data_IF_947946044029
#
_entry.id   IF_947946044029
#
_cell.length_a   1.000
_cell.length_b   1.000
_cell.length_c   1.000
_cell.angle_alpha   90.00
_cell.angle_beta   90.00
_cell.angle_gamma   90.00
#
_symmetry.space_group_name_H-M   'P 1'
#
loop_
_entity.id
_entity.type
_entity.pdbx_description
1 polymer ?
#
# COMPACT_ATOMS: atom_id res chain seq x y z
N UNK A 1 25.86 3.19 -31.68
CA UNK A 1 25.54 1.71 -30.90
C UNK A 1 25.42 1.23 -32.13
N UNK A 2 26.82 0.11 -31.95
CA UNK A 2 26.71 -0.79 -33.02
C UNK A 2 26.79 -2.25 -32.31
N UNK A 3 25.94 -3.28 -32.42
CA UNK A 3 26.06 -4.60 -31.68
C UNK A 3 25.75 -5.59 -32.57
N UNK A 4 27.08 -6.64 -32.92
CA UNK A 4 27.37 -7.56 -33.78
C UNK A 4 26.54 -8.39 -33.91
N UNK A 5 25.78 -8.87 -32.41
CA UNK A 5 24.68 -10.39 -32.02
C UNK A 5 23.66 -9.18 -32.86
N UNK A 6 22.60 -10.45 -32.77
CA UNK A 6 21.36 -10.34 -33.13
C UNK A 6 21.08 -9.85 -31.58
N UNK A 7 20.33 -8.80 -31.17
CA UNK A 7 19.52 -8.53 -29.82
C UNK A 7 18.29 -9.03 -29.61
N UNK A 8 18.29 -9.42 -28.69
CA UNK A 8 16.80 -10.78 -28.10
C UNK A 8 16.28 -9.59 -27.23
N UNK A 9 16.71 -8.92 -26.13
CA UNK A 9 15.89 -7.99 -25.36
C UNK A 9 16.73 -6.99 -25.00
N UNK A 10 15.70 -5.97 -25.32
CA UNK A 10 16.40 -4.47 -24.36
C UNK A 10 14.92 -3.88 -23.62
N UNK A 11 15.41 -2.94 -22.32
CA UNK A 11 15.11 -2.24 -22.00
C UNK A 11 15.57 -0.88 -21.46
N UNK A 12 14.71 -0.12 -21.67
CA UNK A 12 15.40 1.95 -21.37
C UNK A 12 14.86 2.10 -20.31
N UNK A 13 15.18 2.53 -18.80
CA UNK A 13 15.39 2.83 -17.96
C UNK A 13 15.93 3.56 -16.94
N UNK A 14 15.56 4.15 -15.89
CA UNK A 14 16.08 4.97 -14.84
C UNK A 14 18.24 5.33 -15.76
N UNK A 15 18.05 5.74 -16.20
CA UNK A 15 19.30 6.40 -17.02
C UNK A 15 19.90 5.07 -17.16
N UNK A 16 19.33 4.01 -17.90
CA UNK A 16 20.36 2.83 -18.16
C UNK A 16 19.84 2.33 -19.31
N UNK A 17 20.11 1.78 -20.49
CA UNK A 17 19.81 0.95 -21.87
C UNK A 17 20.38 -0.69 -21.58
N UNK A 18 19.64 -1.75 -21.02
CA UNK A 18 20.11 -2.39 -20.81
C UNK A 18 19.77 -3.36 -22.50
N UNK A 19 20.84 -4.22 -22.84
CA UNK A 19 20.70 -5.11 -24.26
C UNK A 19 21.45 -6.47 -23.91
N UNK A 20 20.26 -7.37 -24.15
CA UNK A 20 20.46 -8.78 -24.38
C UNK A 20 20.66 -9.23 -25.24
N UNK A 21 22.22 -9.98 -25.88
CA UNK A 21 22.10 -10.61 -26.91
C UNK A 21 22.22 -12.68 -26.97
N UNK A 22 22.33 -13.30 -27.36
CA UNK A 22 21.59 -14.60 -27.24
C UNK A 22 23.68 -14.91 -26.23
N UNK A 23 24.14 -14.29 -26.18
CA UNK A 23 25.61 -15.01 -25.78
C UNK A 23 26.05 -13.59 -24.16
N UNK A 24 25.46 -12.11 -24.36
CA UNK A 24 26.08 -11.22 -23.89
C UNK A 24 24.82 -10.27 -23.29
N UNK A 25 25.39 -9.72 -21.98
CA UNK A 25 24.22 -8.95 -21.52
C UNK A 25 25.37 -7.35 -21.82
N UNK A 26 24.99 -6.53 -22.61
CA UNK A 26 25.70 -5.07 -22.54
C UNK A 26 24.47 -3.97 -21.82
N UNK A 27 25.16 -3.13 -21.28
CA UNK A 27 24.78 -2.17 -19.90
C UNK A 27 25.16 -0.89 -20.18
N UNK A 28 24.56 0.00 -21.32
CA UNK A 28 24.80 1.52 -21.13
C UNK A 28 24.41 2.74 -20.66
N UNK A 29 25.17 3.34 -20.04
CA UNK A 29 24.69 4.53 -19.21
C UNK A 29 24.43 5.85 -20.18
N UNK A 30 23.31 6.53 -19.85
CA UNK A 30 23.05 7.99 -20.70
C UNK A 30 23.54 8.74 -20.68
N UNK A 31 24.93 8.75 -19.34
CA UNK A 31 26.27 9.54 -18.81
C UNK A 31 27.61 9.05 -19.76
N UNK A 32 27.38 7.93 -20.27
CA UNK A 32 28.08 7.41 -21.61
C UNK A 32 28.34 5.92 -22.06
N UNK A 33 27.85 5.96 -23.41
CA UNK A 33 26.98 5.88 -24.53
C UNK A 33 28.39 4.67 -25.11
N UNK A 34 29.62 4.96 -24.50
CA UNK A 34 30.77 4.76 -25.73
C UNK A 34 31.84 3.24 -24.92
N UNK A 35 31.61 3.46 -23.53
CA UNK A 35 32.09 2.15 -23.24
C UNK A 35 31.02 1.22 -22.10
N UNK A 36 30.18 0.49 -22.80
CA UNK A 36 29.37 -0.55 -21.92
C UNK A 36 29.69 -1.62 -20.88
N UNK A 37 29.06 -1.56 -19.96
CA UNK A 37 29.58 -2.79 -18.92
C UNK A 37 28.85 -4.15 -19.66
N UNK A 38 29.86 -4.97 -20.03
CA UNK A 38 29.87 -6.36 -20.89
C UNK A 38 29.99 -7.07 -19.90
N UNK A 39 29.25 -8.42 -19.67
CA UNK A 39 29.40 -9.71 -18.71
C UNK A 39 28.60 -10.74 -20.03
N UNK A 40 29.21 -11.95 -19.99
CA UNK A 40 28.83 -13.03 -20.79
C UNK A 40 27.59 -13.33 -19.49
N UNK A 41 26.49 -14.22 -20.59
CA UNK A 41 25.29 -14.85 -20.08
C UNK A 41 25.32 -16.41 -20.39
N UNK A 42 25.04 -17.01 -18.74
CA UNK A 42 25.44 -18.32 -18.66
C UNK A 42 24.66 -19.38 -19.53
N UNK A 43 23.35 -18.39 -19.22
CA UNK A 43 22.09 -19.35 -19.87
C UNK A 43 21.59 -17.96 -21.15
N UNK A 44 21.07 -19.03 -22.74
CA UNK A 44 20.72 -18.34 -23.51
C UNK A 44 19.34 -17.70 -23.92
N UNK A 45 18.32 -17.75 -23.05
CA UNK A 45 16.89 -17.93 -22.89
C UNK A 45 16.28 -16.92 -21.62
N UNK A 46 16.87 -15.63 -21.39
CA UNK A 46 16.28 -14.28 -21.02
C UNK A 46 14.95 -14.24 -21.32
N UNK A 47 13.86 -14.67 -20.91
CA UNK A 47 12.61 -14.38 -21.28
C UNK A 47 11.90 -12.91 -20.88
N UNK A 48 12.47 -12.18 -19.70
CA UNK A 48 12.53 -10.53 -19.55
C UNK A 48 13.10 -10.04 -18.99
N UNK A 49 13.22 -8.87 -18.22
CA UNK A 49 14.07 -7.89 -18.15
C UNK A 49 13.35 -6.94 -17.71
N UNK A 50 13.46 -7.01 -16.30
CA UNK A 50 12.96 -5.64 -15.30
C UNK A 50 14.13 -4.84 -15.09
N UNK A 51 14.18 -3.31 -14.99
CA UNK A 51 14.74 -2.22 -14.28
C UNK A 51 14.26 -1.64 -13.36
N UNK A 52 15.40 -0.97 -12.38
CA UNK A 52 14.63 -0.51 -10.98
C UNK A 52 16.20 0.60 -10.88
N UNK A 53 16.05 1.75 -10.09
CA UNK A 53 16.78 2.59 -9.78
C UNK A 53 18.20 2.22 -9.31
N UNK A 54 18.26 1.39 -8.83
CA UNK A 54 19.81 0.78 -8.26
C UNK A 54 20.50 -0.43 -9.01
N UNK A 55 19.85 -1.27 -9.64
CA UNK A 55 19.72 -2.64 -10.30
C UNK A 55 19.07 -3.21 -11.03
N UNK A 56 19.07 -4.19 -12.27
CA UNK A 56 18.22 -4.92 -13.02
C UNK A 56 18.20 -6.02 -12.55
N UNK A 57 17.14 -7.27 -12.81
CA UNK A 57 16.78 -8.28 -12.95
C UNK A 57 16.74 -8.54 -14.36
N UNK A 58 17.33 -10.13 -14.49
CA UNK A 58 17.06 -11.03 -15.83
C UNK A 58 16.06 -11.83 -15.49
N UNK A 59 15.40 -12.32 -16.31
CA UNK A 59 14.71 -13.11 -15.79
C UNK A 59 14.47 -14.27 -16.80
N UNK A 60 15.47 -15.86 -16.49
CA UNK A 60 15.00 -16.49 -17.20
C UNK A 60 14.04 -17.74 -17.37
N UNK A 61 14.19 -18.90 -17.58
CA UNK A 61 13.41 -20.05 -17.56
C UNK A 61 12.40 -20.15 -16.33
N UNK A 62 13.11 -20.40 -15.30
CA UNK A 62 12.70 -20.45 -13.70
C UNK A 62 13.39 -19.64 -12.78
N UNK A 63 14.80 -18.81 -13.37
CA UNK A 63 15.66 -18.06 -12.28
C UNK A 63 15.25 -17.13 -12.59
N UNK A 64 15.31 -15.89 -11.21
CA UNK A 64 16.01 -14.53 -11.48
C UNK A 64 16.49 -14.11 -10.78
N UNK A 65 17.74 -12.78 -11.44
CA UNK A 65 19.08 -12.63 -10.96
C UNK A 65 19.31 -11.27 -10.95
N UNK A 66 19.65 -10.61 -10.11
CA UNK A 66 19.78 -9.32 -9.73
C UNK A 66 21.06 -8.86 -10.42
N UNK A 67 21.27 -7.96 -10.50
CA UNK A 67 22.68 -7.11 -11.29
C UNK A 67 22.89 -5.80 -11.26
N UNK A 68 23.46 -5.61 -10.99
CA UNK A 68 24.14 -3.86 -10.73
C UNK A 68 24.54 -3.29 -11.79
N UNK A 69 24.33 -2.08 -12.40
CA UNK A 69 24.28 -1.48 -13.55
C UNK A 69 25.78 -1.58 -14.28
N UNK A 70 26.80 -2.03 -13.41
CA UNK A 70 28.40 -2.34 -13.37
C UNK A 70 28.71 -3.30 -13.95
N UNK A 71 26.94 -4.84 -14.55
CA UNK A 71 27.66 -6.03 -14.73
C UNK A 71 27.77 -6.50 -13.32
N UNK A 72 27.89 -6.23 -12.34
CA UNK A 72 28.37 -7.23 -11.14
C UNK A 72 27.23 -8.12 -10.41
N UNK A 73 26.89 -9.08 -10.66
CA UNK A 73 25.80 -9.96 -9.62
C UNK A 73 25.41 -9.55 -8.40
N UNK A 74 24.82 -9.39 -8.00
CA UNK A 74 23.70 -9.01 -6.88
C UNK A 74 23.48 -9.93 -6.42
N UNK A 75 22.76 -10.84 -6.36
CA UNK A 75 21.94 -12.17 -5.85
C UNK A 75 21.18 -12.59 -6.72
N UNK A 76 20.96 -13.75 -6.55
CA UNK A 76 20.01 -15.00 -6.76
C UNK A 76 19.16 -15.18 -6.01
N UNK A 77 17.76 -14.07 -6.01
CA UNK A 77 16.60 -14.14 -4.88
C UNK A 77 15.59 -15.79 -5.13
N UNK A 78 15.44 -16.07 -3.75
CA UNK A 78 15.32 -17.52 -3.77
C UNK A 78 14.27 -17.21 -2.34
N UNK A 79 12.79 -17.82 -2.89
CA UNK A 79 12.00 -17.98 -1.80
C UNK A 79 11.53 -19.31 -1.72
N UNK A 80 10.58 -19.54 -0.26
CA UNK A 80 9.97 -20.70 -0.02
C UNK A 80 9.02 -21.35 -0.66
N UNK A 81 9.27 -22.43 -1.39
CA UNK A 81 8.43 -23.57 -2.44
C UNK A 81 8.76 -23.27 -4.06
N UNK A 82 9.82 -22.75 -3.99
CA UNK A 82 10.51 -22.04 -5.17
C UNK A 82 10.38 -23.66 -6.27
N UNK A 83 9.00 -23.63 -7.52
CA UNK A 83 9.35 -24.58 -8.54
C UNK A 83 10.52 -24.21 -10.11
N UNK A 84 10.19 -25.37 -10.11
CA UNK A 84 10.91 -26.00 -11.34
C UNK A 84 10.55 -25.32 -12.39
N UNK A 85 8.76 -24.81 -12.46
CA UNK A 85 7.97 -23.83 -13.37
C UNK A 85 8.25 -22.85 -13.85
N UNK A 86 8.08 -22.78 -14.89
CA UNK A 86 8.92 -20.68 -15.80
C UNK A 86 7.92 -20.31 -14.81
N UNK A 87 9.15 -18.72 -14.93
CA UNK A 87 8.70 -17.52 -13.79
C UNK A 87 7.57 -16.61 -15.60
N UNK A 88 6.53 -16.16 -14.39
CA UNK A 88 5.69 -15.09 -15.41
C UNK A 88 5.70 -14.02 -15.56
N UNK A 89 6.92 -13.18 -16.47
CA UNK A 89 6.93 -12.21 -15.70
C UNK A 89 6.13 -10.94 -15.32
N UNK A 90 4.90 -10.56 -16.24
CA UNK A 90 3.66 -10.11 -15.65
C UNK A 90 2.98 -10.23 -14.21
N UNK A 91 3.73 -11.09 -13.21
CA UNK A 91 3.76 -11.42 -11.77
C UNK A 91 5.05 -11.16 -10.85
N UNK A 92 5.69 -10.20 -12.03
CA UNK A 92 7.26 -10.07 -10.84
C UNK A 92 7.40 -8.92 -10.99
N UNK A 93 7.34 -8.37 -10.09
CA UNK A 93 7.78 -6.59 -9.77
C UNK A 93 8.46 -6.13 -8.75
N UNK A 94 9.44 -5.10 -9.37
CA UNK A 94 11.42 -5.19 -8.99
C UNK A 94 11.02 -3.56 -8.68
N UNK A 95 11.82 -2.86 -7.65
CA UNK A 95 12.19 -1.84 -7.22
C UNK A 95 13.37 -2.09 -6.75
N UNK A 96 13.73 -0.65 -6.01
CA UNK A 96 15.16 -0.70 -5.72
C UNK A 96 15.71 -1.35 -4.09
N UNK A 97 14.41 -1.77 -3.49
CA UNK A 97 14.90 -2.61 -2.39
C UNK A 97 14.14 -3.45 -2.03
N UNK A 98 13.04 -3.80 -2.99
CA UNK A 98 11.45 -4.83 -2.94
C UNK A 98 11.66 -5.72 -4.09
N UNK A 99 11.37 -6.89 -4.45
CA UNK A 99 10.78 -7.80 -4.91
C UNK A 99 9.56 -8.71 -4.64
N UNK A 100 9.01 -8.81 -5.59
CA UNK A 100 7.41 -9.19 -5.45
C UNK A 100 7.09 -10.58 -6.50
N UNK A 101 6.94 -11.52 -6.38
CA UNK A 101 7.20 -12.65 -7.25
C UNK A 101 5.57 -13.62 -7.02
N UNK A 102 4.70 -13.72 -7.63
CA UNK A 102 4.17 -14.66 -7.44
C UNK A 102 4.39 -16.31 -7.79
N UNK A 103 3.79 -17.38 -6.77
CA UNK A 103 3.99 -18.06 -6.44
C UNK A 103 4.11 -18.80 -7.78
N UNK A 104 4.91 -19.89 -8.24
CA UNK A 104 4.71 -20.65 -9.86
C UNK A 104 3.76 -21.60 -9.21
N UNK A 105 3.26 -22.40 -8.24
CA UNK A 105 2.40 -23.76 -8.05
C UNK A 105 1.47 -23.12 -7.52
N UNK A 106 1.00 -22.04 -6.63
CA UNK A 106 0.01 -21.44 -5.87
C UNK A 106 -0.36 -20.01 -6.68
N UNK A 107 -1.21 -19.60 -7.75
CA UNK A 107 -1.17 -18.47 -8.55
C UNK A 107 -2.08 -17.56 -7.32
N UNK A 108 -2.27 -17.66 -6.46
CA UNK A 108 -2.35 -16.71 -5.19
C UNK A 108 -1.54 -16.37 -4.50
N UNK A 109 -0.08 -16.94 -4.08
CA UNK A 109 0.53 -16.71 -3.18
C UNK A 109 1.80 -15.61 -3.58
N UNK A 110 1.99 -14.78 -3.18
CA UNK A 110 2.62 -13.42 -3.12
C UNK A 110 3.92 -13.73 -2.23
N UNK A 111 4.95 -14.10 -2.77
CA UNK A 111 6.59 -14.05 -1.97
C UNK A 111 6.88 -12.50 -1.94
N UNK A 112 7.35 -11.97 -1.05
CA UNK A 112 7.83 -10.53 -0.89
C UNK A 112 9.18 -10.65 -0.49
N UNK A 113 10.54 -10.47 -1.64
CA UNK A 113 12.02 -10.53 -0.85
C UNK A 113 12.19 -8.82 -1.01
N UNK A 114 12.89 -8.79 0.74
CA UNK A 114 14.03 -7.73 0.31
C UNK A 114 15.28 -7.67 0.11
N UNK A 115 15.55 -6.58 -0.77
CA UNK A 115 16.76 -6.49 -1.39
C UNK A 115 17.71 -5.41 -0.98
N UNK A 116 18.74 -6.08 -0.40
CA UNK A 116 20.27 -5.08 -0.60
C UNK A 116 21.37 -5.26 -0.95
N UNK A 117 22.10 -4.25 -1.07
CA UNK A 117 23.02 -4.22 -1.99
C UNK A 117 24.34 -5.43 -1.80
N UNK A 118 24.44 -5.69 -0.57
CA UNK A 118 25.62 -6.39 0.51
C UNK A 118 25.01 -7.65 0.97
N UNK A 119 23.59 -7.61 1.39
CA UNK A 119 23.11 -9.22 1.54
C UNK A 119 22.39 -10.01 0.75
N UNK A 120 22.23 -11.43 0.66
CA UNK A 120 21.44 -12.11 -0.15
C UNK A 120 19.77 -11.36 0.04
N UNK A 121 18.40 -11.35 -0.84
CA UNK A 121 17.12 -11.20 -0.56
C UNK A 121 16.74 -11.98 0.36
N UNK A 122 16.01 -10.97 1.57
CA UNK A 122 15.61 -11.82 2.41
C UNK A 122 13.97 -12.36 2.55
N UNK A 123 13.00 -12.89 2.35
CA UNK A 123 12.25 -13.13 2.29
C UNK A 123 11.44 -13.14 3.39
N UNK A 124 10.23 -12.15 3.63
CA UNK A 124 9.50 -11.64 4.32
C UNK A 124 7.96 -12.49 4.34
N UNK A 125 7.26 -11.84 5.55
CA UNK A 125 6.44 -12.58 5.36
C UNK A 125 5.27 -12.99 4.02
N UNK A 126 5.26 -14.00 3.62
CA UNK A 126 4.26 -14.26 2.23
C UNK A 126 2.45 -13.58 2.57
N UNK A 127 2.26 -13.66 1.22
CA UNK A 127 0.73 -13.15 1.44
C UNK A 127 -0.34 -14.48 0.13
N UNK A 128 -1.12 -14.62 0.52
CA UNK A 128 -2.32 -15.52 0.06
C UNK A 128 -3.25 -14.43 -0.06
N UNK A 129 -3.81 -14.05 -1.30
CA UNK A 129 -4.66 -13.69 -1.82
C UNK A 129 -6.13 -14.46 -1.95
N UNK A 130 -7.07 -13.92 -1.98
CA UNK A 130 -8.43 -14.40 -2.15
C UNK A 130 -8.29 -15.57 -3.53
N UNK A 131 -8.16 -14.98 -4.41
CA UNK A 131 -8.17 -15.17 -6.00
C UNK A 131 -6.95 -15.42 -6.68
N UNK A 132 -6.56 -15.97 -7.95
CA UNK A 132 -5.46 -16.23 -8.69
C UNK A 132 -5.42 -14.22 -9.45
N UNK A 133 -4.11 -14.52 -8.89
CA UNK A 133 -3.61 -12.85 -9.62
C UNK A 133 -2.60 -13.25 -10.90
N UNK A 134 -3.29 -12.13 -11.62
CA UNK A 134 -2.83 -12.25 -13.31
C UNK A 134 -1.40 -11.49 -13.59
N UNK A 135 -1.69 -10.41 -12.72
CA UNK A 135 -0.41 -9.13 -12.93
C UNK A 135 0.38 -8.32 -11.62
N UNK A 136 0.85 -7.78 -11.26
CA UNK A 136 1.14 -7.40 -10.02
C UNK A 136 2.48 -5.79 -10.53
N UNK A 137 2.85 -5.18 -10.44
CA UNK A 137 3.16 -3.44 -10.22
C UNK A 137 3.49 -3.14 -8.46
N UNK A 138 4.73 -2.62 -8.32
CA UNK A 138 5.34 -2.24 -7.63
C UNK A 138 5.63 -0.54 -7.52
N UNK A 139 5.47 0.19 -6.82
CA UNK A 139 6.01 1.68 -7.15
C UNK A 139 7.34 1.62 -6.85
N UNK A 140 8.04 2.74 -7.75
CA UNK A 140 9.06 3.20 -7.65
C UNK A 140 10.33 3.99 -7.14
N UNK A 141 9.26 5.07 -6.39
CA UNK A 141 9.56 5.99 -5.07
C UNK A 141 9.35 6.02 -3.82
N UNK A 142 10.15 6.44 -3.13
CA UNK A 142 10.15 6.60 -1.53
C UNK A 142 10.87 5.44 -1.11
N UNK A 143 11.20 5.19 -0.16
CA UNK A 143 11.93 4.23 0.97
C UNK A 143 11.02 2.52 1.03
N UNK A 144 11.61 1.93 1.83
CA UNK A 144 10.78 0.86 2.01
C UNK A 144 9.52 0.84 2.69
N UNK A 145 8.99 1.82 3.44
CA UNK A 145 7.92 1.91 4.41
C UNK A 145 7.04 2.49 3.34
N UNK A 146 7.40 3.06 2.01
CA UNK A 146 6.06 3.87 1.15
C UNK A 146 5.97 2.83 0.06
N UNK A 147 6.07 1.68 0.15
CA UNK A 147 5.91 0.58 -0.84
C UNK A 147 4.48 0.00 -1.02
N UNK A 148 4.35 0.29 -2.45
CA UNK A 148 2.45 -0.16 -2.67
C UNK A 148 3.01 -1.10 -3.48
N UNK A 149 2.13 -2.16 -3.62
CA UNK A 149 1.91 -3.02 -4.81
C UNK A 149 0.38 -2.80 -5.15
N UNK A 150 0.65 -3.02 -6.99
CA UNK A 150 -0.96 -2.78 -7.11
C UNK A 150 -0.75 -4.57 -7.69
N UNK A 151 -2.16 -5.11 -7.42
CA UNK A 151 -2.57 -6.28 -8.35
C UNK A 151 -3.81 -6.36 -8.90
N UNK A 152 -3.91 -7.05 -10.24
CA UNK A 152 -4.99 -7.61 -10.92
C UNK A 152 -5.27 -9.27 -11.04
N UNK A 153 -5.87 -9.20 -10.21
CA UNK A 153 -6.80 -10.51 -10.12
C UNK A 153 -7.16 -11.54 -11.28
N UNK A 154 -8.00 -12.56 -11.17
CA UNK A 154 -8.38 -13.27 -12.45
C UNK A 154 -9.73 -12.91 -12.41
N UNK A 155 -10.34 -11.97 -11.55
CA UNK A 155 -11.47 -11.65 -12.13
C UNK A 155 -11.65 -9.51 -12.62
N UNK A 156 -9.99 -9.81 -13.23
CA UNK A 156 -9.87 -8.36 -13.48
C UNK A 156 -10.16 -7.22 -12.41
N UNK A 157 -10.02 -7.47 -11.05
CA UNK A 157 -10.61 -6.48 -10.25
C UNK A 157 -8.63 -6.24 -9.17
N UNK A 158 -8.50 -4.52 -9.82
CA UNK A 158 -7.67 -3.73 -8.82
C UNK A 158 -7.49 -3.26 -7.72
N UNK A 159 -6.48 -4.42 -7.22
CA UNK A 159 -6.08 -3.98 -5.61
C UNK A 159 -5.25 -3.00 -5.27
N UNK A 160 -5.17 -2.38 -4.36
CA UNK A 160 -3.86 -1.86 -3.81
C UNK A 160 -3.31 -2.48 -2.59
N UNK A 161 -2.01 -2.37 -1.91
CA UNK A 161 -1.86 -2.92 -0.94
C UNK A 161 -0.37 -1.98 -0.38
N UNK A 162 -0.60 -2.08 0.98
CA UNK A 162 1.05 -1.06 1.33
C UNK A 162 2.06 -2.60 1.90
N UNK A 163 3.06 -2.48 1.05
CA UNK A 163 4.10 -3.45 2.09
C UNK A 163 4.78 -2.76 2.63
N UNK A 164 4.85 -3.40 4.16
CA UNK A 164 5.72 -2.74 5.35
C UNK A 164 6.98 -4.03 5.74
N UNK A 165 8.01 -3.63 6.50
CA UNK A 165 8.68 -4.57 7.26
C UNK A 165 8.10 -5.68 7.44
N UNK A 166 6.89 -5.72 8.45
CA UNK A 166 5.60 -6.72 9.15
C UNK A 166 5.08 -7.24 8.49
N UNK A 167 4.96 -7.26 6.47
CA UNK A 167 4.92 -7.76 5.63
C UNK A 167 3.40 -7.14 4.79
N UNK A 168 2.64 -7.95 4.77
CA UNK A 168 1.41 -7.12 3.66
C UNK A 168 0.66 -6.63 4.45
N UNK A 169 0.32 -4.83 4.05
CA UNK A 169 -0.77 -3.93 5.04
C UNK A 169 -2.06 -4.88 4.63
N UNK A 170 -3.23 -3.54 4.65
CA UNK A 170 -4.02 -3.50 4.37
C UNK A 170 -4.93 -3.50 2.46
N UNK A 171 -5.38 -4.86 1.98
CA UNK A 171 -5.57 -4.71 0.96
C UNK A 171 -6.76 -4.23 0.82
N UNK A 172 -6.75 -3.32 -0.35
CA UNK A 172 -8.07 -2.32 -0.91
C UNK A 172 -8.26 -2.84 -1.94
N UNK A 173 -9.27 -3.04 -2.55
CA UNK A 173 -9.87 -2.90 -3.95
C UNK A 173 -10.41 -1.38 -4.15
N UNK A 174 -9.87 -1.11 -5.57
CA UNK A 174 -10.14 0.57 -6.02
C UNK A 174 -10.82 0.45 -7.61
N UNK A 175 -10.39 -0.30 -8.27
CA UNK A 175 -11.26 -0.70 -9.49
C UNK A 175 -11.54 -2.28 -10.06
N UNK A 176 -12.03 -2.07 -11.25
CA UNK A 176 -12.45 -3.50 -11.70
C UNK A 176 -12.82 -3.73 -13.08
N UNK A 177 -12.40 -4.73 -13.80
CA UNK A 177 -12.13 -4.64 -15.37
C UNK A 177 -10.83 -4.42 -15.77
N UNK A 178 -9.63 -4.34 -14.77
CA UNK A 178 -8.60 -3.64 -15.21
C UNK A 178 -7.49 -4.24 -15.82
N UNK A 179 -7.53 -4.38 -17.35
CA UNK A 179 -6.69 -5.09 -18.34
C UNK A 179 -5.46 -4.71 -18.09
N UNK A 180 -4.37 -3.59 -17.53
CA UNK A 180 -3.47 -3.64 -17.40
C UNK A 180 -2.75 -2.65 -16.21
N UNK A 181 -1.69 -2.22 -15.73
CA UNK A 181 -1.13 -1.64 -14.96
C UNK A 181 0.57 -0.96 -15.18
N UNK A 182 0.34 0.10 -14.46
CA UNK A 182 2.06 0.24 -14.20
C UNK A 182 2.31 1.93 -13.64
N UNK A 183 3.10 1.60 -12.81
CA UNK A 183 3.42 2.47 -11.49
C UNK A 183 4.10 3.71 -12.60
N UNK A 184 4.31 5.07 -11.99
CA UNK A 184 4.88 6.31 -12.85
C UNK A 184 6.56 5.89 -12.30
N UNK A 185 7.58 6.10 -12.84
CA UNK A 185 8.60 6.33 -12.93
C UNK A 185 9.72 7.16 -12.02
N UNK A 186 8.51 8.21 -11.91
CA UNK A 186 9.20 9.71 -11.65
C UNK A 186 8.61 10.24 -10.19
N UNK A 187 7.27 9.94 -9.97
CA UNK A 187 6.51 10.13 -8.98
C UNK A 187 5.85 8.74 -8.43
N UNK A 188 4.65 8.81 -7.07
CA UNK A 188 4.02 7.66 -6.46
C UNK A 188 2.49 7.82 -7.17
N UNK A 189 2.51 7.61 -8.55
CA UNK A 189 1.72 7.65 -9.86
C UNK A 189 0.82 6.53 -10.06
N UNK A 190 -0.11 6.06 -10.16
CA UNK A 190 -0.29 4.61 -10.66
C UNK A 190 -1.33 4.60 -11.91
N UNK A 191 -1.04 4.59 -12.88
CA UNK A 191 -1.95 4.46 -14.34
C UNK A 191 -2.68 2.86 -14.31
N UNK A 192 -3.89 2.87 -15.17
CA UNK A 192 -4.41 1.56 -15.15
C UNK A 192 -5.72 1.73 -16.57
N UNK A 193 -5.21 0.64 -17.40
CA UNK A 193 -6.46 0.57 -17.91
C UNK A 193 -7.71 -0.09 -17.47
N UNK A 194 -8.90 0.38 -17.68
CA UNK A 194 -10.17 -0.06 -16.81
C UNK A 194 -10.76 0.25 -18.01
N UNK A 195 -10.91 -1.42 -18.84
CA UNK A 195 -11.80 -1.62 -19.96
C UNK A 195 -11.03 -0.73 -21.41
N UNK A 196 -12.10 0.45 -21.31
CA UNK A 196 -12.09 1.12 -22.32
C UNK A 196 -11.46 2.64 -22.09
N UNK A 197 -11.63 2.71 -20.94
CA UNK A 197 -10.88 3.62 -20.04
C UNK A 197 -9.85 4.16 -19.33
N UNK A 198 -8.75 5.24 -19.71
CA UNK A 198 -7.45 5.41 -18.70
C UNK A 198 -7.59 5.82 -17.56
N UNK A 199 -7.37 5.42 -16.80
CA UNK A 199 -7.53 5.95 -14.98
C UNK A 199 -6.42 6.18 -14.64
N UNK A 200 -5.59 7.06 -14.00
CA UNK A 200 -4.75 7.60 -13.46
C UNK A 200 -4.60 8.34 -12.06
N UNK A 201 -4.28 7.25 -10.50
CA UNK A 201 -4.04 7.71 -9.18
C UNK A 201 -3.52 8.79 -8.98
N UNK A 202 -2.99 9.79 -8.78
CA UNK A 202 -2.52 10.44 -8.38
C UNK A 202 -1.47 10.63 -7.19
N UNK A 203 -2.30 10.19 -6.21
CA UNK A 203 -2.20 9.92 -4.75
C UNK A 203 -3.15 8.40 -4.46
N UNK A 204 -2.24 7.14 -4.77
CA UNK A 204 -2.88 5.95 -4.28
C UNK A 204 -3.00 5.48 -3.21
N UNK A 205 -1.32 6.44 -2.44
CA UNK A 205 -1.56 5.90 -0.83
C UNK A 205 -2.79 6.32 -0.08
N UNK A 206 -3.75 7.63 -0.04
CA UNK A 206 -4.69 7.98 0.44
C UNK A 206 -5.70 6.50 0.27
N UNK A 207 -5.14 5.24 -0.59
CA UNK A 207 -6.26 4.66 -0.18
C UNK A 207 -6.65 3.69 1.25
N UNK A 208 -5.58 3.85 1.70
CA UNK A 208 -6.33 3.07 3.55
C UNK A 208 -6.28 4.47 4.61
N UNK A 209 -6.36 5.60 4.00
CA UNK A 209 -7.23 6.51 4.96
C UNK A 209 -8.40 6.04 5.58
N UNK A 210 -8.62 6.64 6.38
CA UNK A 210 -10.29 6.60 7.14
C UNK A 210 -11.29 6.75 6.16
N UNK A 211 -11.16 7.77 5.24
CA UNK A 211 -12.00 8.40 3.99
C UNK A 211 -11.69 8.01 2.81
N UNK A 212 -12.17 6.75 2.62
CA UNK A 212 -11.92 5.75 1.11
C UNK A 212 -12.75 6.35 0.06
N UNK A 213 -13.23 7.70 0.32
CA UNK A 213 -13.74 8.40 -1.27
C UNK A 213 -12.46 8.98 -1.39
N UNK A 214 -11.91 9.30 -0.72
CA UNK A 214 -10.35 10.28 -1.30
C UNK A 214 -9.81 9.83 -2.66
N UNK A 215 -9.62 8.30 -2.61
CA UNK A 215 -9.10 8.21 -3.90
C UNK A 215 -9.89 8.07 -5.26
N UNK A 216 -11.12 8.55 -4.77
CA UNK A 216 -12.15 8.65 -6.23
C UNK A 216 -12.20 9.89 -6.62
N UNK A 217 -11.36 10.85 -5.18
CA UNK A 217 -11.19 12.34 -6.17
C UNK A 217 -9.55 12.81 -6.43
N UNK A 218 -8.80 11.62 -6.41
CA UNK A 218 -7.37 11.99 -6.87
C UNK A 218 -7.05 10.97 -7.98
N UNK A 219 -8.70 10.42 -8.29
CA UNK A 219 -8.40 9.81 -9.67
C UNK A 219 -8.93 10.43 -10.74
N UNK A 220 -7.80 10.52 -12.12
CA UNK A 220 -8.31 11.28 -13.52
C UNK A 220 -8.52 10.42 -14.61
N UNK A 221 -10.07 10.42 -15.06
CA UNK A 221 -10.12 9.49 -15.99
C UNK A 221 -10.14 10.27 -17.31
N UNK A 222 -9.37 9.21 -18.51
CA UNK A 222 -9.83 9.62 -19.97
C UNK A 222 -9.98 8.91 -20.16
N UNK A 223 -11.39 8.91 -21.15
CA UNK A 223 -12.30 7.93 -22.31
C UNK A 223 -11.57 7.98 -23.67
N UNK A 224 -11.22 6.77 -24.06
CA UNK A 224 -10.55 7.75 -25.65
C UNK A 224 -10.70 6.66 -26.12
N UNK A 225 -11.37 6.65 -27.33
CA UNK A 225 -11.88 5.26 -28.27
C UNK A 225 -10.51 5.16 -29.34
N UNK A 226 -9.37 6.19 -29.27
CA UNK A 226 -8.23 5.56 -29.92
C UNK A 226 -7.29 4.10 -28.89
N UNK A 227 -7.88 3.82 -27.57
CA UNK A 227 -6.61 2.85 -27.05
C UNK A 227 -7.12 1.45 -27.70
N UNK A 228 -8.32 1.65 -28.83
CA UNK A 228 -9.01 0.02 -29.23
C UNK A 228 -9.06 -1.08 -28.41
N UNK A 229 -9.01 -2.58 -29.01
CA UNK A 229 -8.99 -3.45 -27.93
C UNK A 229 -8.01 -3.79 -27.42
N UNK A 230 -7.62 -4.75 -25.89
CA UNK A 230 -6.58 -4.88 -25.11
C UNK A 230 -5.86 -4.03 -25.23
N UNK A 231 -5.39 -2.68 -24.76
CA UNK A 231 -4.65 -1.73 -24.44
C UNK A 231 -3.57 -2.16 -22.94
N UNK A 232 -2.45 -2.07 -23.19
CA UNK A 232 -1.72 -2.20 -22.55
C UNK A 232 -0.40 -1.44 -21.97
N UNK A 233 -0.64 -0.61 -21.03
CA UNK A 233 0.59 0.22 -20.43
C UNK A 233 1.86 -0.41 -20.56
N UNK A 234 2.63 0.76 -21.33
CA UNK A 234 4.24 0.63 -21.64
C UNK A 234 4.81 1.76 -20.53
N UNK A 235 4.68 2.60 -20.24
CA UNK A 235 5.73 3.44 -19.54
C UNK A 235 4.80 4.80 -18.79
N UNK A 236 4.88 5.16 -17.92
CA UNK A 236 3.93 6.13 -17.05
C UNK A 236 5.82 7.29 -16.30
N UNK A 237 5.79 8.54 -17.22
CA UNK A 237 6.26 9.09 -16.57
C UNK A 237 6.31 10.58 -17.10
N UNK A 238 6.84 11.55 -16.37
CA UNK A 238 6.78 13.17 -16.22
C UNK A 238 5.39 13.76 -16.69
N UNK A 239 4.35 12.83 -16.28
CA UNK A 239 2.79 12.98 -16.29
C UNK A 239 2.10 12.44 -17.64
N UNK A 240 3.18 11.76 -18.56
CA UNK A 240 2.46 10.88 -19.61
C UNK A 240 2.62 9.61 -19.45
N UNK A 241 1.36 8.93 -20.25
CA UNK A 241 1.11 7.59 -20.11
C UNK A 241 1.15 7.59 -21.41
N UNK A 242 2.35 6.38 -21.70
CA UNK A 242 2.17 6.00 -23.27
C UNK A 242 1.72 4.21 -23.27
N UNK A 243 0.23 4.23 -24.10
CA UNK A 243 -0.31 2.89 -24.01
C UNK A 243 -0.15 2.55 -25.45
N UNK A 244 0.38 1.16 -25.50
CA UNK A 244 0.06 0.16 -26.98
C UNK A 244 -0.88 -0.13 -26.93
N UNK A 245 -1.41 -0.16 -27.88
CA UNK A 245 -2.88 -0.52 -28.63
C UNK A 245 -2.77 -1.99 -29.07
N UNK A 246 -3.97 -2.74 -29.34
CA UNK A 246 -3.76 -3.75 -29.60
C UNK A 246 -3.54 -4.10 -31.29
N UNK A 247 -3.49 -3.25 -32.11
CA UNK A 247 -2.60 -3.33 -33.35
C UNK A 247 -1.10 -2.90 -33.63
N UNK A 248 -0.60 -2.21 -32.06
CA UNK A 248 1.00 -2.67 -32.12
C UNK A 248 1.21 -1.10 -31.87
N UNK A 249 0.59 0.21 -32.01
CA UNK A 249 0.66 1.22 -32.51
C UNK A 249 0.88 1.81 -30.96
N UNK A 250 2.11 2.94 -30.75
CA UNK A 250 2.22 3.63 -29.31
C UNK A 250 1.62 4.99 -29.22
N UNK A 251 0.44 4.81 -28.60
CA UNK A 251 -0.76 6.47 -27.95
C UNK A 251 0.17 7.16 -27.02
N UNK A 252 0.48 8.39 -26.91
CA UNK A 252 1.28 8.29 -25.78
C UNK A 252 0.32 10.06 -25.19
N UNK A 253 -0.44 10.06 -23.92
CA UNK A 253 -1.52 10.84 -23.28
C UNK A 253 -0.77 11.48 -21.67
N UNK A 254 -0.71 12.80 -22.42
CA UNK A 254 -0.09 13.84 -20.90
C UNK A 254 -1.80 13.76 -19.94
N UNK A 255 -1.35 13.64 -18.84
CA UNK A 255 -2.03 13.50 -17.92
C UNK A 255 -1.59 15.12 -17.20
N UNK A 256 -2.49 15.65 -16.27
CA UNK A 256 -2.52 17.15 -15.42
C UNK A 256 -1.28 17.44 -15.22
N UNK A 257 -0.62 18.61 -16.25
CA UNK A 257 0.88 19.07 -16.26
C UNK A 257 1.06 19.39 -14.66
N UNK A 258 -0.13 20.09 -13.82
CA UNK A 258 0.30 21.25 -13.08
C UNK A 258 0.48 19.94 -11.96
N UNK A 259 -0.14 18.53 -11.79
CA UNK A 259 0.33 18.10 -11.37
C UNK A 259 1.99 17.29 -11.20
N UNK A 260 2.92 17.52 -11.63
CA UNK A 260 3.48 17.12 -11.93
C UNK A 260 4.28 18.33 -11.76
N UNK A 261 4.01 19.37 -11.50
CA UNK A 261 4.97 20.97 -11.15
C UNK A 261 4.87 20.58 -9.69
N UNK A 262 3.41 20.67 -9.09
CA UNK A 262 2.92 20.46 -7.86
C UNK A 262 4.30 19.71 -6.75
N UNK A 263 4.52 18.27 -7.68
CA UNK A 263 4.84 17.36 -6.67
C UNK A 263 6.54 17.54 -6.74
N UNK A 264 7.03 18.71 -7.65
CA UNK A 264 7.90 18.48 -8.03
C UNK A 264 8.50 19.74 -7.10
N UNK A 265 7.63 21.14 -6.60
CA UNK A 265 7.53 21.65 -5.84
C UNK A 265 7.32 20.99 -4.15
N UNK A 266 6.94 19.93 -3.78
CA UNK A 266 6.48 19.55 -2.83
C UNK A 266 8.02 18.66 -2.23
N UNK A 267 8.65 18.23 -3.24
CA UNK A 267 9.74 17.37 -3.07
C UNK A 267 10.92 17.88 -2.55
N UNK A 268 10.56 19.11 -3.19
CA UNK A 268 11.62 20.50 -2.44
C UNK A 268 11.53 21.15 -1.40
N UNK A 269 9.95 20.94 -0.68
CA UNK A 269 10.11 21.36 0.51
C UNK A 269 9.23 22.93 -0.01
N UNK A 270 8.73 23.55 -0.81
CA UNK A 270 8.15 24.59 -1.63
C UNK A 270 6.85 24.48 -1.32
N UNK A 271 6.14 24.47 -0.34
CA UNK A 271 4.65 24.53 -0.17
C UNK A 271 3.96 25.75 -0.30
N UNK A 272 4.78 27.17 -0.25
CA UNK A 272 3.71 28.07 -0.67
C UNK A 272 3.66 28.43 -2.67
N UNK A 273 4.87 27.94 -3.33
CA UNK A 273 4.80 27.67 -4.44
C UNK A 273 3.90 26.59 -4.96
N UNK A 274 3.60 25.50 -4.20
CA UNK A 274 2.45 24.59 -4.58
C UNK A 274 1.25 24.88 -4.13
N UNK A 275 1.14 25.52 -3.41
CA UNK A 275 -0.46 26.43 -2.72
C UNK A 275 -0.62 27.54 -3.80
N UNK A 276 0.16 28.52 -4.01
CA UNK A 276 0.31 29.43 -5.25
C UNK A 276 -0.34 28.45 -6.59
N UNK A 277 0.34 27.61 -6.60
CA UNK A 277 -0.37 26.70 -8.04
C UNK A 277 -1.46 26.13 -8.14
N UNK A 278 -1.91 25.59 -6.83
CA UNK A 278 -3.43 25.24 -6.38
C UNK A 278 -4.51 26.36 -6.54
N UNK A 279 -4.04 27.40 -6.21
CA UNK A 279 -4.81 28.86 -6.05
C UNK A 279 -5.17 29.32 -7.72
N UNK A 280 -4.45 29.14 -8.40
CA UNK A 280 -4.36 29.18 -9.91
C UNK A 280 -5.14 28.55 -10.53
N UNK A 281 -5.04 27.25 -10.61
CA UNK A 281 -5.62 25.97 -11.03
C UNK A 281 -6.97 25.58 -10.93
N UNK A 282 -7.24 26.07 -9.61
CA UNK A 282 -8.85 26.25 -8.91
C UNK A 282 -9.13 24.57 -9.16
N UNK A 283 -8.25 23.98 -8.96
CA UNK A 283 -9.09 22.01 -9.54
C UNK A 283 -9.43 21.51 -8.03
N UNK A 284 -10.45 21.01 -8.02
CA UNK A 284 -10.77 20.04 -7.06
C UNK A 284 -9.63 18.82 -7.02
N UNK A 285 -9.50 18.33 -7.81
CA UNK A 285 -8.24 17.14 -7.30
C UNK A 285 -6.52 17.70 -7.47
N UNK A 286 -6.27 18.17 -7.80
CA UNK A 286 -5.10 19.21 -7.62
C UNK A 286 -5.16 19.76 -6.11
N UNK A 287 -6.40 19.96 -5.39
CA UNK A 287 -6.28 20.68 -4.23
C UNK A 287 -6.13 18.93 -3.12
N UNK A 288 -7.07 18.54 -3.78
CA UNK A 288 -7.37 17.00 -2.85
C UNK A 288 -6.00 16.15 -2.59
N UNK A 289 -5.29 16.30 -4.07
CA UNK A 289 -3.78 15.85 -3.87
C UNK A 289 -2.76 16.36 -3.26
N UNK A 290 -3.14 17.85 -2.92
CA UNK A 290 -2.35 18.84 -2.22
C UNK A 290 -2.74 18.53 -0.69
N UNK A 291 -4.05 18.46 -0.38
CA UNK A 291 -4.20 17.57 0.90
C UNK A 291 -3.38 16.53 1.75
N UNK A 292 -3.68 15.53 0.36
CA UNK A 292 -3.09 14.31 1.08
C UNK A 292 -1.61 14.63 1.20
N UNK A 293 -0.92 15.20 0.23
CA UNK A 293 0.62 15.51 0.33
C UNK A 293 1.24 15.95 1.18
N UNK A 294 0.19 17.34 1.60
CA UNK A 294 0.30 17.79 3.01
C UNK A 294 0.26 16.94 4.13
N UNK A 295 -0.64 16.04 4.45
CA UNK A 295 -1.07 15.49 5.48
C UNK A 295 0.35 14.34 5.46
N UNK A 296 0.71 13.68 4.30
CA UNK A 296 1.65 12.94 4.74
C UNK A 296 3.04 13.42 5.10
N UNK A 297 3.29 14.65 4.53
CA UNK A 297 4.50 15.69 5.05
C UNK A 297 4.42 16.30 6.42
N UNK A 298 3.48 16.03 7.29
CA UNK A 298 2.92 16.50 8.24
C UNK A 298 3.13 18.27 8.28
N UNK A 299 2.47 18.64 7.02
CA UNK A 299 2.57 20.16 6.58
C UNK A 299 1.04 20.39 7.13
N UNK A 300 0.94 20.90 8.46
CA UNK A 300 -0.83 21.60 8.72
C UNK A 300 -1.12 22.30 8.01
N UNK A 301 -0.38 23.70 8.08
CA UNK A 301 -0.63 24.88 7.56
C UNK A 301 -1.31 24.59 5.99
N UNK A 302 -0.16 23.85 5.64
CA UNK A 302 -0.87 23.90 3.50
C UNK A 302 -2.05 23.01 4.00
N UNK A 303 -2.32 21.76 4.69
CA UNK A 303 -2.83 20.86 4.60
C UNK A 303 -4.38 21.57 4.97
N UNK A 304 -4.48 22.68 6.24
CA UNK A 304 -5.83 23.41 6.56
C UNK A 304 -5.99 24.42 5.65
N UNK A 305 -4.96 24.87 4.42
CA UNK A 305 -5.97 25.37 3.30
C UNK A 305 -6.36 24.53 2.41
N UNK A 306 -5.74 23.37 2.24
CA UNK A 306 -5.63 22.44 1.13
C UNK A 306 -7.35 21.44 1.39
N UNK A 307 -7.32 21.26 2.83
CA UNK A 307 -8.68 20.82 2.87
C UNK A 307 -9.93 21.94 2.96
N UNK A 308 -9.87 23.24 3.27
CA UNK A 308 -10.53 24.15 3.28
C UNK A 308 -11.05 24.27 1.43
N UNK A 309 -9.93 24.28 1.13
CA UNK A 309 -10.38 24.72 -0.57
C UNK A 309 -11.25 23.47 -1.13
N UNK A 310 -11.42 21.97 -0.44
CA UNK A 310 -11.97 20.53 -0.81
C UNK A 310 -13.42 20.36 0.26
N UNK A 311 -13.66 21.87 0.96
CA UNK A 311 -15.02 21.77 1.85
C UNK A 311 -14.69 20.65 2.59
N UNK A 312 -13.78 20.31 3.25
CA UNK A 312 -13.75 19.22 4.15
C UNK A 312 -13.78 19.49 5.64
N UNK A 313 -14.48 20.45 6.11
CA UNK A 313 -14.35 20.88 6.90
C UNK A 313 -14.36 20.76 8.17
N UNK A 314 -14.36 19.21 8.53
CA UNK A 314 -14.24 18.13 9.36
C UNK A 314 -12.71 17.93 9.88
N UNK A 315 -12.19 17.90 9.05
CA UNK A 315 -10.41 17.73 8.41
C UNK A 315 -10.23 19.24 9.37
N UNK A 316 -10.45 20.03 8.54
CA UNK A 316 -10.10 21.83 8.89
C UNK A 316 -10.42 21.53 11.08
N UNK A 317 -11.42 21.53 11.28
CA UNK A 317 -11.86 21.61 12.68
C UNK A 317 -10.75 20.69 13.73
N UNK A 318 -10.30 19.31 13.06
CA UNK A 318 -9.55 18.34 13.38
C UNK A 318 -7.89 19.25 13.69
N UNK A 319 -7.33 19.84 12.01
CA UNK A 319 -6.45 20.36 12.13
C UNK A 319 -5.87 21.47 13.44
N UNK A 320 -7.00 22.35 13.12
CA UNK A 320 -6.90 23.32 14.13
C UNK A 320 -7.08 22.69 16.00
N UNK A 321 -7.65 21.70 16.10
CA UNK A 321 -7.56 21.07 17.43
C UNK A 321 -6.15 20.71 17.85
N UNK A 322 -5.38 19.73 16.73
CA UNK A 322 -4.27 19.52 16.45
C UNK A 322 -3.27 20.92 17.12
N UNK A 323 -3.06 22.12 16.28
CA UNK A 323 -2.79 23.10 16.71
C UNK A 323 -2.50 23.46 17.53
N UNK A 324 -3.81 23.23 18.60
CA UNK A 324 -3.91 23.81 20.06
C UNK A 324 -3.13 22.68 20.93
N UNK A 325 -2.83 21.92 20.32
CA UNK A 325 -2.17 20.95 21.40
C UNK A 325 -0.73 21.36 21.68
N UNK A 326 -0.46 21.47 23.39
CA UNK A 326 0.82 22.00 23.56
C UNK A 326 1.82 20.57 23.82
N UNK A 327 1.58 19.20 23.60
CA UNK A 327 2.09 18.40 23.72
C UNK A 327 2.61 17.92 22.47
N UNK A 328 4.12 18.01 22.07
CA UNK A 328 4.47 17.75 20.98
C UNK A 328 4.31 16.31 20.60
N UNK A 329 4.65 15.36 21.84
CA UNK A 329 4.34 14.10 21.73
C UNK A 329 2.46 13.28 20.92
N UNK A 330 1.86 13.98 21.45
CA UNK A 330 0.38 13.56 21.15
C UNK A 330 0.44 14.56 20.21
N UNK A 331 0.71 15.71 19.76
CA UNK A 331 0.46 16.45 18.79
C UNK A 331 0.73 15.61 16.91
N UNK A 332 2.43 14.84 17.18
CA UNK A 332 2.66 14.26 16.31
C UNK A 332 1.94 12.40 15.71
N UNK A 333 1.40 12.22 17.36
CA UNK A 333 0.16 10.71 17.40
C UNK A 333 -0.84 11.66 16.26
N UNK A 334 -1.21 12.29 16.56
CA UNK A 334 -2.48 12.95 16.52
C UNK A 334 -1.99 13.30 14.32
N UNK A 335 -1.15 13.50 14.58
CA UNK A 335 -0.99 13.58 12.69
C UNK A 335 -0.45 12.55 12.26
N UNK A 336 -0.28 11.75 12.45
CA UNK A 336 -0.14 10.28 12.29
C UNK A 336 -2.17 9.52 12.07
N UNK A 337 -2.57 9.82 12.97
CA UNK A 337 -3.64 9.54 12.92
C UNK A 337 -4.75 10.56 11.89
N UNK A 338 -4.09 11.65 12.03
CA UNK A 338 -5.01 12.41 10.17
C UNK A 338 -4.63 11.55 9.00
N UNK A 339 -3.28 11.02 8.85
CA UNK A 339 -2.86 10.25 7.76
C UNK A 339 -3.55 8.91 7.30
N UNK A 340 -4.35 8.83 8.61
CA UNK A 340 -5.09 7.19 8.82
C UNK A 340 -4.01 6.25 9.31
N UNK A 341 -3.19 6.77 10.04
CA UNK A 341 -1.83 5.42 10.43
C UNK A 341 -2.03 5.11 12.00
N UNK A 342 -3.31 4.62 12.46
CA UNK A 342 -3.30 3.92 13.58
C UNK A 342 -2.62 3.23 14.29
N UNK A 343 -1.80 2.74 14.21
CA UNK A 343 -0.48 1.69 14.81
C UNK A 343 0.36 2.74 14.70
N UNK A 344 0.89 3.13 13.94
CA UNK A 344 1.86 4.62 14.03
C UNK A 344 1.56 5.64 15.00
N UNK A 345 0.11 6.01 15.26
CA UNK A 345 -0.10 6.96 16.35
C UNK A 345 0.25 6.31 17.67
N UNK A 346 -0.76 4.89 17.56
CA UNK A 346 -0.33 3.78 18.80
C UNK A 346 0.84 3.99 19.79
N UNK A 347 1.61 3.64 18.21
CA UNK A 347 3.84 3.23 18.60
C UNK A 347 4.25 4.29 19.26
N UNK A 348 3.69 5.76 18.84
CA UNK A 348 4.42 7.35 19.28
C UNK A 348 3.85 7.35 20.80
N UNK A 349 2.49 6.76 21.12
CA UNK A 349 2.20 7.59 22.39
C UNK A 349 2.54 6.06 23.40
N UNK A 350 3.05 4.85 22.92
CA UNK A 350 3.14 3.76 23.88
C UNK A 350 4.53 3.85 24.20
N UNK A 351 5.39 4.34 23.40
CA UNK A 351 6.88 4.26 23.15
C UNK A 351 7.65 5.71 24.33
N UNK A 352 6.47 6.72 24.19
CA UNK A 352 6.28 7.65 25.03
C UNK A 352 5.67 7.95 26.39
N UNK A 353 5.00 6.02 26.90
CA UNK A 353 4.44 6.20 28.26
C UNK A 353 3.21 6.85 28.26
N UNK A 354 2.34 7.44 27.06
CA UNK A 354 0.79 7.94 27.01
C UNK A 354 0.10 7.15 26.96
N UNK A 355 -0.27 5.94 27.85
CA UNK A 355 -0.59 5.10 27.53
C UNK A 355 -1.94 5.11 27.57
N UNK A 356 -2.68 6.53 28.12
CA UNK A 356 -3.98 6.69 28.62
C UNK A 356 -4.64 6.64 26.99
N UNK A 357 -3.73 8.22 26.42
CA UNK A 357 -4.36 8.51 25.14
C UNK A 357 -4.24 7.25 23.91
N UNK A 358 -3.24 6.28 24.07
CA UNK A 358 -3.42 5.20 23.63
C UNK A 358 -4.84 4.64 23.12
N UNK A 359 -4.88 4.64 25.06
CA UNK A 359 -6.15 3.60 25.00
C UNK A 359 -7.49 4.55 24.30
N UNK A 360 -7.64 5.78 24.86
CA UNK A 360 -8.65 6.96 24.17
C UNK A 360 -8.60 6.82 22.70
N UNK A 361 -7.57 6.98 21.60
CA UNK A 361 -7.67 6.68 20.52
C UNK A 361 -8.05 5.03 19.82
N UNK A 362 -7.62 4.29 20.26
CA UNK A 362 -8.32 3.07 19.92
C UNK A 362 -9.94 2.96 20.01
N UNK A 363 -10.37 3.43 21.26
CA UNK A 363 -11.83 3.34 21.77
C UNK A 363 -12.23 4.48 21.03
N UNK A 364 -11.89 5.92 20.17
CA UNK A 364 -12.45 6.92 19.33
C UNK A 364 -12.25 6.26 17.84
N UNK A 365 -11.48 5.12 17.30
CA UNK A 365 -11.17 4.58 16.18
C UNK A 365 -11.86 3.43 16.47
N UNK A 366 -13.18 2.85 17.74
CA UNK A 366 -13.60 1.86 17.71
C UNK A 366 -12.92 0.39 17.40
N UNK A 367 -11.41 0.44 17.71
CA UNK A 367 -10.73 -0.32 17.75
C UNK A 367 -10.75 -1.14 19.67
N UNK A 368 -12.07 -1.77 19.47
CA UNK A 368 -12.21 -2.09 21.24
C UNK A 368 -11.85 -3.60 21.86
N UNK A 369 -11.10 -3.87 21.06
CA UNK A 369 -10.85 -5.71 21.35
C UNK A 369 -9.22 -5.17 21.53
N UNK A 370 -8.30 -3.76 20.86
CA UNK A 370 -7.25 -3.45 21.04
C UNK A 370 -7.25 -2.25 22.35
N UNK A 371 -8.56 -1.71 22.37
CA UNK A 371 -8.23 -0.99 23.81
C UNK A 371 -8.37 -1.81 24.44
N UNK A 372 -9.19 -2.63 24.98
CA UNK A 372 -9.33 -3.29 25.94
C UNK A 372 -8.44 -4.25 26.30
N UNK A 373 -7.53 -4.63 25.50
CA UNK A 373 -6.29 -5.60 25.56
C UNK A 373 -5.19 -4.68 26.41
N UNK A 374 -5.12 -2.99 25.55
CA UNK A 374 -3.98 -2.04 25.92
C UNK A 374 -4.79 -1.94 27.80
N UNK A 375 -5.61 -1.58 27.93
CA UNK A 375 -6.34 -1.01 29.65
C UNK A 375 -6.04 -2.30 30.08
N UNK A 376 -6.14 -3.63 30.03
CA UNK A 376 -6.33 -4.79 31.15
C UNK A 376 -4.34 -4.70 31.14
N UNK A 377 -3.88 -4.75 30.20
CA UNK A 377 -2.23 -4.94 29.95
C UNK A 377 -1.52 -4.02 30.95
N UNK A 378 -1.96 -2.41 31.10
CA UNK A 378 -1.24 -1.13 31.47
C UNK A 378 -2.25 -1.40 33.11
N UNK A 379 -3.58 -2.03 33.41
CA UNK A 379 -3.87 -1.91 34.75
C UNK A 379 -4.56 -0.22 34.47
N UNK A 380 -4.72 0.50 33.50
CA UNK A 380 -5.09 2.02 33.05
C UNK A 380 -6.35 1.90 32.69
N UNK A 381 -7.16 3.09 32.82
CA UNK A 381 -8.37 2.92 31.88
C UNK A 381 -9.83 1.74 31.60
N UNK A 382 -9.92 0.77 32.26
CA UNK A 382 -10.47 -0.63 31.99
C UNK A 382 -12.07 -0.40 32.08
N UNK A 383 -12.49 0.73 33.09
CA UNK A 383 -13.86 1.20 33.37
C UNK A 383 -14.31 1.84 32.52
N UNK A 384 -13.53 3.04 31.50
CA UNK A 384 -13.83 3.64 31.14
C UNK A 384 -14.21 3.43 29.48
N UNK A 385 -13.01 2.37 29.08
CA UNK A 385 -13.66 1.57 27.69
C UNK A 385 -14.88 0.33 28.03
N UNK A 386 -14.89 0.16 29.18
CA UNK A 386 -16.28 -1.09 29.56
C UNK A 386 -17.28 0.03 29.32
N UNK A 387 -17.04 1.04 29.94
CA UNK A 387 -18.62 2.22 29.76
C UNK A 387 -18.64 2.40 28.42
N UNK A 388 -17.87 3.18 28.05
CA UNK A 388 -17.82 3.92 26.54
C UNK A 388 -18.09 2.18 25.58
N UNK A 389 -17.96 1.10 25.62
CA UNK A 389 -18.42 0.14 24.59
C UNK A 389 -19.98 -0.40 25.34
N UNK A 390 -20.39 -0.23 26.34
CA UNK A 390 -21.53 -0.28 26.55
C UNK A 390 -22.90 0.88 26.18
N UNK A 391 -22.09 2.27 26.63
CA UNK A 391 -23.00 3.34 25.16
C UNK A 391 -22.97 3.01 23.69
N UNK A 392 -21.51 2.63 23.27
CA UNK A 392 -21.77 2.85 22.12
C UNK A 392 -22.49 1.22 21.53
N UNK A 393 -22.92 0.52 22.87
CA UNK A 393 -23.81 -1.04 22.28
C UNK A 393 -25.07 -0.43 22.60
N UNK A 394 -25.14 0.36 23.55
CA UNK A 394 -26.94 0.67 23.68
C UNK A 394 -27.26 2.12 22.36
N UNK A 395 -26.60 2.35 22.02
CA UNK A 395 -26.93 3.65 20.73
C UNK A 395 -27.20 2.44 19.64
N UNK A 396 -26.68 1.11 19.11
CA UNK A 396 -26.88 0.29 18.68
C UNK A 396 -28.10 -0.47 18.88
N UNK A 397 -28.86 -0.24 19.75
CA UNK A 397 -29.44 -1.15 20.17
C UNK A 397 -28.97 -3.11 20.15
N UNK A 398 -27.95 -3.39 20.54
CA UNK A 398 -27.31 -4.68 20.72
C UNK A 398 -26.47 -5.08 21.70
N UNK A 399 -26.54 -6.33 22.49
CA UNK A 399 -25.92 -6.89 23.69
C UNK A 399 -24.44 -7.43 23.01
N UNK A 400 -23.79 -7.30 23.92
CA UNK A 400 -22.80 -7.60 24.29
C UNK A 400 -22.54 -9.18 23.71
N UNK A 401 -21.79 -9.54 22.98
CA UNK A 401 -21.35 -10.24 22.58
C UNK A 401 -19.84 -11.08 22.04
N UNK A 402 -18.96 -10.01 22.86
CA UNK A 402 -17.86 -10.55 23.28
C UNK A 402 -17.04 -10.85 24.40
N UNK A 403 -16.78 -12.03 24.56
CA UNK A 403 -16.04 -13.01 26.00
C UNK A 403 -15.09 -12.44 26.47
N UNK A 404 -14.09 -11.65 26.18
CA UNK A 404 -13.30 -10.95 26.80
C UNK A 404 -14.17 -9.60 27.58
N UNK A 405 -15.22 -9.13 26.84
CA UNK A 405 -16.13 -8.20 27.42
C UNK A 405 -17.33 -8.78 28.72
N UNK A 406 -17.56 -10.02 28.52
CA UNK A 406 -18.36 -10.03 29.11
C UNK A 406 -17.94 -10.74 30.17
N UNK A 407 -16.61 -11.70 30.43
CA UNK A 407 -15.95 -11.82 31.49
C UNK A 407 -15.80 -11.46 32.46
N UNK A 408 -15.10 -9.95 31.94
CA UNK A 408 -14.69 -8.71 33.00
C UNK A 408 -16.10 -7.48 33.18
N UNK A 409 -17.16 -7.70 32.72
CA UNK A 409 -18.41 -7.44 33.69
C UNK A 409 -18.78 -8.30 34.22
N UNK A 410 -18.90 -9.86 34.03
CA UNK A 410 -19.03 -10.96 34.88
C UNK A 410 -18.13 -11.08 36.01
N UNK A 411 -17.25 -10.38 36.29
CA UNK A 411 -16.35 -10.40 37.46
C UNK A 411 -16.64 -8.94 38.68
N UNK A 412 -17.62 -7.96 37.76
CA UNK A 412 -18.05 -7.12 38.19
C UNK A 412 -19.69 -6.93 39.34
N UNK A 413 -19.95 -8.34 38.85
CA UNK A 413 -21.73 -9.06 39.38
C UNK A 413 -21.16 -9.92 40.72
N UNK A 414 -19.87 -10.35 41.04
CA UNK A 414 -19.97 -10.56 42.48
C UNK A 414 -20.34 -9.71 43.16
N UNK A 415 -21.71 -9.80 44.18
CA UNK A 415 -21.71 -8.77 45.91
C UNK A 415 -20.98 -9.86 46.87
N UNK A 416 -20.08 -9.53 47.46
CA UNK A 416 -20.14 -9.68 48.81
C UNK A 416 -20.94 -10.55 49.50
N UNK A 417 -21.26 -11.83 49.68
CA UNK A 417 -22.24 -11.69 50.73
C UNK A 417 -21.80 -12.63 51.49
N UNK A 418 -22.02 -11.72 52.55
CA UNK A 418 -21.55 -11.99 54.20
C UNK A 418 -22.15 -13.88 54.53
N UNK A 419 -21.00 -14.78 55.10
CA UNK A 419 -21.57 -16.13 55.93
C UNK A 419 -22.24 -15.87 56.62
N UNK A 420 -23.70 -17.23 56.36
CA UNK A 420 -23.65 -18.32 56.60
C UNK A 420 -24.87 -18.94 56.25
N UNK A 421 -25.15 -20.42 57.36
CA UNK A 421 -25.05 -21.56 56.29
C UNK A 421 -26.20 -22.62 55.71
N UNK A 422 -25.49 -23.39 54.81
CA UNK A 422 -26.43 -24.91 54.38
C UNK A 422 -28.05 -24.87 54.75
N UNK A 423 -28.85 -25.21 53.61
CA UNK A 423 -30.06 -26.30 53.82
C UNK A 423 -30.16 -26.57 52.24
N UNK A 424 -30.16 -28.28 52.29
CA UNK A 424 -29.89 -29.02 51.52
C UNK A 424 -30.65 -29.37 50.26
N UNK A 425 -30.39 -29.61 48.96
CA UNK A 425 -31.74 -30.47 48.18
C UNK A 425 -31.71 -29.94 46.93
N UNK A 426 -31.59 -31.35 46.17
CA UNK A 426 -32.47 -31.96 44.55
C UNK A 426 -31.34 -31.20 43.41
N UNK A 427 -30.84 -32.17 42.71
CA UNK A 427 -30.64 -32.52 41.37
C UNK A 427 -31.93 -32.28 40.45
N UNK A 428 -31.47 -31.48 39.31
CA UNK A 428 -32.17 -31.95 38.09
C UNK A 428 -31.41 -31.74 37.02
N UNK A 429 -31.44 -31.99 35.83
CA UNK A 429 -30.62 -32.68 34.73
C UNK A 429 -30.46 -31.68 33.54
N UNK A 430 -28.87 -32.47 33.40
CA UNK A 430 -28.78 -31.49 31.37
C UNK A 430 -29.81 -31.80 30.26
N UNK A 431 -30.17 -31.29 29.53
CA UNK A 431 -30.13 -31.56 28.17
C UNK A 431 -31.13 -30.45 27.41
N UNK A 432 -30.81 -30.10 26.18
CA UNK A 432 -30.28 -30.08 25.11
C UNK A 432 -30.19 -28.82 24.16
N UNK A 433 -29.11 -28.36 23.91
CA UNK A 433 -29.01 -27.01 22.85
C UNK A 433 -28.41 -27.39 22.02
N UNK A 434 -29.07 -27.57 20.72
CA UNK A 434 -27.70 -27.05 19.38
C UNK A 434 -27.10 -26.02 19.14
N UNK A 435 -26.12 -26.18 18.86
CA UNK A 435 -24.80 -25.44 18.18
C UNK A 435 -24.71 -25.06 17.09
N UNK A 436 -25.39 -23.85 16.63
CA UNK A 436 -25.19 -23.06 15.56
C UNK A 436 -23.86 -22.21 15.81
N UNK A 437 -22.77 -22.29 15.53
CA UNK A 437 -21.94 -21.56 15.34
C UNK A 437 -21.82 -20.85 13.96
N UNK A 438 -22.28 -19.37 13.56
CA UNK A 438 -21.89 -18.60 12.85
C UNK A 438 -21.06 -18.02 12.83
N UNK A 439 -19.62 -18.15 13.00
CA UNK A 439 -18.50 -16.45 13.22
C UNK A 439 -18.93 -15.34 12.20
N UNK A 440 -19.54 -14.75 12.12
CA UNK A 440 -19.46 -13.93 11.19
C UNK A 440 -18.45 -12.77 11.52
N UNK A 441 -17.36 -11.98 10.16
CA UNK A 441 -16.05 -11.33 10.34
C UNK A 441 -17.36 -9.72 10.13
N UNK A 442 -16.48 -9.40 11.31
CA UNK A 442 -16.90 -8.16 11.77
C UNK A 442 -16.20 -6.42 10.93
N UNK A 443 -15.67 -6.88 10.01
CA UNK A 443 -14.87 -6.70 9.38
C UNK A 443 -15.77 -5.67 8.27
N UNK A 444 -16.93 -6.12 7.70
CA UNK A 444 -17.74 -5.46 6.67
C UNK A 444 -18.40 -4.59 7.07
N UNK A 445 -18.32 -3.83 7.74
CA UNK A 445 -19.16 -2.29 8.04
C UNK A 445 -18.11 -1.19 7.90
N UNK A 446 -18.07 -0.57 7.31
CA UNK A 446 -17.58 0.67 6.91
C UNK A 446 -16.54 0.72 5.90
#
# INVERSE_FOLDING_TARGET
LEISDRVVHFEFAFDHLVVITPSQCHIYSTTNWNTPAIFELKNTSVSALLLADKHFALIEWNTLTLYSYQGRLLSVPKWKGMSQEPLYPPCIALCSDTLVVRDQSNDKLLHILEISSNKPAIETQPHLHSNSIVEIAINCIGGLNDRQLALIDVNRDLYLVTIRTSGFGRICKIASMTQSIAWATDANVLAAMLDATLSVWLCPNCVHYSDRKVIRKTKIDKENSEFGKQPSIVNVQNGMVIVRRGDGALVATAFYTFFTTLHKHITKDKWPEALSLCRIAQNEVLWTCMAVMATESKQLEAAEEAYAAIERYDKVDYIQRIRKLTNKTEKLAEMSLLAGDILGAEGILLQNGLINEAIRINVQMYHWNRALELAVRHKKLVEEVLKARREYLQVLDKTETSPSYLALNGNKTKPATPRTPEISGAKLNKKDIPVENEVVDESTIF
#
